data_IF_969713529051
#
_entry.id   IF_969713529051
#
_cell.length_a   1.000
_cell.length_b   1.000
_cell.length_c   1.000
_cell.angle_alpha   90.00
_cell.angle_beta   90.00
_cell.angle_gamma   90.00
#
_symmetry.space_group_name_H-M   'P 1'
#
loop_
_entity.id
_entity.type
_entity.pdbx_description
1 polymer ?
#
# COMPACT_ATOMS: atom_id res chain seq x y z
N UNK A 1 -4.70 -4.26 -5.79
CA UNK A 1 -3.71 -4.38 -4.89
C UNK A 1 -4.11 -5.98 -4.32
N UNK A 2 -2.78 -7.10 -4.14
CA UNK A 2 -2.78 -8.41 -3.90
C UNK A 2 -2.87 -7.91 -2.25
N UNK A 3 -3.32 -9.01 -1.74
CA UNK A 3 -3.50 -9.55 -0.41
C UNK A 3 -1.86 -9.57 0.33
N UNK A 4 -1.07 -10.23 -0.17
CA UNK A 4 0.30 -9.77 0.37
C UNK A 4 1.05 -8.32 0.42
N UNK A 5 0.94 -7.86 -0.61
CA UNK A 5 0.83 -6.36 -1.10
C UNK A 5 0.78 -5.50 0.24
N UNK A 6 -0.84 -5.62 0.60
CA UNK A 6 -1.02 -4.98 1.66
C UNK A 6 -0.58 -4.79 3.27
N UNK A 7 -0.20 -6.89 3.38
CA UNK A 7 0.66 -7.05 4.93
C UNK A 7 1.97 -6.07 4.53
N UNK A 8 2.62 -6.07 3.62
CA UNK A 8 3.89 -5.64 3.36
C UNK A 8 4.07 -4.00 3.62
N UNK A 9 2.99 -3.24 3.22
CA UNK A 9 2.71 -2.10 3.19
C UNK A 9 2.42 -1.56 4.63
N UNK A 10 1.67 -2.37 5.12
CA UNK A 10 1.43 -2.35 6.64
C UNK A 10 2.76 -3.21 7.75
N UNK A 11 3.66 -3.56 7.30
CA UNK A 11 4.41 -3.99 7.92
C UNK A 11 5.03 -3.06 9.20
N UNK A 12 4.97 -2.21 9.46
CA UNK A 12 5.79 -1.14 10.57
C UNK A 12 4.35 -1.03 11.20
N UNK A 13 3.35 -1.37 11.12
CA UNK A 13 2.01 -0.30 11.46
C UNK A 13 0.80 -1.94 10.97
N UNK A 14 1.21 -3.14 11.57
CA UNK A 14 0.60 -4.20 11.45
C UNK A 14 -1.04 -4.30 11.84
N UNK A 15 -1.21 -3.39 13.19
CA UNK A 15 -2.61 -3.08 13.42
C UNK A 15 -3.75 -2.91 13.21
N UNK A 16 -3.06 -2.42 11.59
CA UNK A 16 -3.96 -1.68 10.43
C UNK A 16 -4.68 -3.15 9.96
N UNK A 17 -4.27 -3.80 9.51
CA UNK A 17 -5.03 -4.87 8.79
C UNK A 17 -6.13 -5.50 9.89
N UNK A 18 -6.24 -5.20 10.99
CA UNK A 18 -7.70 -5.17 12.13
C UNK A 18 -8.44 -4.62 11.67
N UNK A 19 -8.40 -3.40 10.74
CA UNK A 19 -9.54 -2.93 10.96
C UNK A 19 -10.46 -3.74 8.94
N UNK A 20 -9.90 -4.55 8.45
CA UNK A 20 -10.45 -5.11 7.84
C UNK A 20 -12.26 -5.45 8.62
N UNK A 21 -12.11 -6.09 9.99
CA UNK A 21 -13.28 -6.27 10.63
C UNK A 21 -14.19 -5.36 10.89
N UNK A 22 -14.01 -3.91 10.31
CA UNK A 22 -15.08 -3.08 9.60
C UNK A 22 -15.73 -3.50 8.83
N UNK A 23 -15.56 -4.70 7.95
CA UNK A 23 -16.68 -4.93 6.73
C UNK A 23 -16.94 -6.36 6.71
N UNK A 24 -18.02 -6.80 7.07
CA UNK A 24 -18.11 -8.34 7.08
C UNK A 24 -17.85 -8.86 5.71
N UNK A 25 -17.75 -8.23 4.40
CA UNK A 25 -17.61 -8.92 3.16
C UNK A 25 -15.80 -8.60 3.24
N UNK A 26 -14.95 -8.38 4.18
CA UNK A 26 -13.55 -8.06 4.25
C UNK A 26 -12.77 -9.35 5.46
N UNK A 27 -13.99 -10.24 5.86
CA UNK A 27 -13.86 -10.95 7.02
C UNK A 27 -12.89 -11.83 6.69
N UNK A 28 -13.00 -12.40 5.50
CA UNK A 28 -12.12 -13.50 4.95
C UNK A 28 -10.71 -12.91 4.75
N UNK A 29 -10.35 -12.20 4.25
CA UNK A 29 -8.79 -11.20 4.62
C UNK A 29 -8.27 -11.06 5.66
N UNK A 30 -9.50 -10.86 6.40
CA UNK A 30 -8.64 -10.78 7.96
C UNK A 30 -8.48 -12.04 8.34
N UNK A 31 -9.24 -12.76 8.36
CA UNK A 31 -8.58 -14.61 8.88
C UNK A 31 -7.31 -14.70 7.94
N UNK A 32 -7.39 -14.86 6.89
CA UNK A 32 -5.93 -14.67 6.01
C UNK A 32 -4.43 -13.90 6.53
N UNK A 33 -5.04 -12.99 7.18
CA UNK A 33 -4.15 -12.05 8.13
C UNK A 33 -3.49 -12.57 9.26
N UNK A 34 -4.65 -12.99 10.26
CA UNK A 34 -4.22 -14.01 10.66
C UNK A 34 -3.71 -15.40 11.41
N UNK A 35 -3.49 -15.81 10.18
CA UNK A 35 -3.45 -17.32 9.49
C UNK A 35 -1.66 -16.71 8.69
N UNK A 36 -1.59 -15.34 8.40
CA UNK A 36 -0.17 -14.91 7.23
C UNK A 36 0.86 -16.41 7.42
N UNK A 37 1.24 -16.40 8.75
CA UNK A 37 2.69 -16.70 8.75
C UNK A 37 2.94 -18.21 8.31
N UNK A 38 1.27 -18.85 8.47
CA UNK A 38 1.28 -20.31 7.79
C UNK A 38 1.15 -20.12 6.01
N UNK A 39 0.25 -18.94 5.83
CA UNK A 39 0.35 -18.99 4.79
C UNK A 39 1.68 -19.38 3.88
N UNK A 40 2.34 -18.19 4.51
CA UNK A 40 4.03 -17.86 3.79
C UNK A 40 4.79 -19.12 3.84
N UNK A 41 4.84 -20.05 4.94
CA UNK A 41 5.24 -21.49 5.16
C UNK A 41 4.46 -21.93 4.39
N UNK A 42 3.57 -22.23 3.98
CA UNK A 42 2.45 -23.25 3.02
C UNK A 42 2.79 -22.97 1.54
N UNK A 43 3.59 -21.70 1.09
CA UNK A 43 3.52 -20.92 -0.09
C UNK A 43 2.14 -20.83 -0.41
N UNK A 44 1.33 -20.66 -0.16
CA UNK A 44 -0.48 -20.52 -0.94
C UNK A 44 -0.51 -19.06 -1.79
N UNK A 45 0.19 -19.07 -2.93
CA UNK A 45 -0.13 -18.40 -3.65
C UNK A 45 -1.72 -17.90 -3.80
N UNK A 46 -2.57 -19.16 -4.47
CA UNK A 46 -3.90 -18.37 -4.85
C UNK A 46 -4.24 -17.55 -3.41
N UNK A 47 -3.80 -17.59 -2.29
CA UNK A 47 -4.64 -16.38 -1.31
C UNK A 47 -3.78 -15.21 -1.27
N UNK A 48 -2.48 -15.44 -1.10
CA UNK A 48 -1.77 -14.54 -1.20
C UNK A 48 -1.14 -13.32 -2.20
N UNK A 49 -1.56 -14.25 -3.59
CA UNK A 49 -1.84 -13.32 -4.53
C UNK A 49 -3.07 -12.72 -5.16
N UNK A 50 -4.10 -13.25 -4.15
CA UNK A 50 -5.32 -12.36 -4.63
C UNK A 50 -5.68 -10.93 -4.36
N UNK A 51 -6.13 -10.41 -5.19
CA UNK A 51 -7.04 -9.58 -5.17
C UNK A 51 -7.61 -8.47 -4.19
N UNK A 52 -7.00 -7.56 -3.58
CA UNK A 52 -8.31 -7.20 -2.52
C UNK A 52 -9.02 -5.91 -3.03
N UNK A 53 -10.18 -5.84 -2.47
CA UNK A 53 -10.93 -4.25 -3.12
C UNK A 53 -10.59 -3.35 -3.04
N UNK A 54 -10.35 -2.35 -3.49
CA UNK A 54 -9.50 -0.84 -3.66
C UNK A 54 -10.37 -0.36 -2.06
N UNK A 55 -11.38 -0.56 -1.99
CA UNK A 55 -12.25 -0.02 -0.86
C UNK A 55 -12.05 -0.60 0.41
N UNK A 56 -11.67 -1.92 0.55
CA UNK A 56 -10.79 -2.84 1.72
C UNK A 56 -8.99 -1.72 1.94
N UNK A 57 -8.90 -1.90 0.98
CA UNK A 57 -7.34 -1.06 1.09
C UNK A 57 -7.53 0.35 0.89
N UNK A 58 -8.58 1.25 1.04
CA UNK A 58 -8.79 2.93 1.36
C UNK A 58 -8.67 2.50 2.60
N UNK A 59 -9.54 1.38 3.29
CA UNK A 59 -10.34 1.89 4.67
C UNK A 59 -9.07 1.33 5.60
N UNK A 60 -8.45 0.58 5.42
CA UNK A 60 -7.03 -0.07 5.88
C UNK A 60 -6.34 1.06 6.13
N UNK A 61 -5.73 1.77 4.94
CA UNK A 61 -4.62 2.68 4.87
C UNK A 61 -5.31 3.83 5.57
N UNK A 62 -5.84 4.11 5.36
CA UNK A 62 -7.11 5.78 5.52
C UNK A 62 -6.26 5.44 7.20
N UNK A 63 -6.29 5.06 7.93
CA UNK A 63 -6.07 4.99 9.21
C UNK A 63 -4.41 4.84 9.25
N UNK A 64 -3.43 4.79 8.19
CA UNK A 64 -1.74 4.62 8.33
C UNK A 64 -1.22 6.07 8.64
N UNK A 65 -0.13 5.43 9.49
CA UNK A 65 0.71 6.98 9.92
C UNK A 65 2.34 7.41 8.69
N UNK A 66 2.10 6.46 7.75
CA UNK A 66 3.02 6.80 6.58
C UNK A 66 3.28 8.23 6.34
N UNK A 67 4.40 8.76 6.31
CA UNK A 67 4.60 10.00 5.81
C UNK A 67 5.43 9.85 4.29
N UNK A 68 5.19 9.58 3.44
CA UNK A 68 4.99 9.88 1.94
C UNK A 68 5.42 11.31 1.46
N UNK A 69 6.44 11.60 0.47
CA UNK A 69 7.03 12.86 0.12
C UNK A 69 6.86 12.83 -1.33
N UNK A 70 6.72 13.82 -2.16
CA UNK A 70 6.71 14.02 -3.29
C UNK A 70 7.50 15.01 -3.61
N UNK A 71 8.35 15.16 -4.87
CA UNK A 71 9.41 15.96 -5.28
C UNK A 71 10.01 15.84 -6.77
N UNK A 72 9.24 16.49 -7.25
CA UNK A 72 9.75 16.67 -8.93
C UNK A 72 8.79 14.97 -9.42
N UNK A 73 9.37 14.25 -10.01
CA UNK A 73 9.08 13.49 -10.92
C UNK A 73 9.69 11.56 -9.54
N UNK A 74 9.76 12.02 -8.38
CA UNK A 74 9.92 11.19 -7.49
C UNK A 74 9.22 11.52 -6.28
N UNK A 75 8.60 9.96 -5.58
CA UNK A 75 8.19 9.64 -4.25
C UNK A 75 9.04 9.49 -3.56
N UNK A 76 9.21 9.47 -2.04
CA UNK A 76 10.09 9.03 -1.51
C UNK A 76 9.16 8.40 -0.26
N UNK A 77 10.22 7.71 1.12
CA UNK A 77 9.52 7.31 2.23
C UNK A 77 10.09 8.46 2.97
N UNK A 78 11.13 9.29 2.77
CA UNK A 78 12.05 10.17 4.15
C UNK A 78 11.56 11.41 2.94
N UNK A 79 11.66 12.40 3.89
CA UNK A 79 11.82 14.02 3.09
C UNK A 79 13.35 14.56 3.17
N UNK A 80 13.26 14.66 1.50
CA UNK A 80 14.64 15.12 1.37
C UNK A 80 14.49 16.87 1.36
N UNK A 81 13.53 17.32 1.52
CA UNK A 81 13.74 18.83 1.43
C UNK A 81 12.30 19.19 1.76
N UNK A 82 12.56 20.59 2.75
CA UNK A 82 11.19 21.12 3.09
C UNK A 82 10.18 21.99 1.77
N UNK A 83 10.06 21.88 0.93
CA UNK A 83 9.58 21.76 -0.25
C UNK A 83 8.79 20.45 -0.48
N UNK A 84 9.03 19.24 -0.34
CA UNK A 84 8.41 18.19 -0.39
C UNK A 84 7.37 18.04 0.17
N UNK A 85 5.87 17.34 -0.68
CA UNK A 85 4.97 17.53 -0.81
C UNK A 85 4.65 16.14 -0.04
N UNK A 86 3.79 16.66 1.44
CA UNK A 86 3.67 15.25 2.03
C UNK A 86 2.40 14.47 1.34
N UNK A 87 2.37 13.58 1.04
CA UNK A 87 1.02 12.38 -0.01
C UNK A 87 1.06 11.43 1.33
N UNK A 88 -0.49 11.00 1.49
CA UNK A 88 -1.31 9.63 1.87
C UNK A 88 -0.61 8.73 1.70
N UNK A 89 -0.72 7.19 2.30
CA UNK A 89 -0.64 5.97 1.50
C UNK A 89 -1.83 6.02 0.74
N UNK A 90 -3.06 6.22 0.76
CA UNK A 90 -4.43 6.54 0.06
C UNK A 90 -3.65 7.07 -0.97
N UNK A 91 -3.54 8.04 -1.08
CA UNK A 91 -3.48 9.28 -2.37
C UNK A 91 -2.29 8.48 -3.35
N UNK A 92 -1.36 7.71 -2.82
CA UNK A 92 -0.43 6.99 -3.33
C UNK A 92 -0.70 5.78 -4.36
N UNK A 93 -1.83 5.05 -3.30
CA UNK A 93 -2.31 3.83 -3.86
C UNK A 93 -3.48 4.60 -4.92
N UNK A 94 -4.35 5.64 -5.02
CA UNK A 94 -5.65 5.92 -5.83
C UNK A 94 -4.85 6.35 -7.04
N UNK A 95 -3.48 7.35 -7.29
CA UNK A 95 -2.96 7.59 -8.23
C UNK A 95 -2.04 6.35 -9.11
N UNK A 96 -1.15 5.81 -8.18
CA UNK A 96 -0.07 4.63 -8.73
C UNK A 96 -0.48 3.41 -8.81
N UNK A 97 -1.83 2.89 -8.07
CA UNK A 97 -1.85 1.73 -7.70
C UNK A 97 -1.42 0.70 -6.08
N UNK A 98 -1.46 0.28 -5.99
CA UNK A 98 -1.05 -0.97 -4.83
C UNK A 98 0.76 -1.52 -5.38
N UNK A 99 1.29 -1.63 -6.18
CA UNK A 99 2.22 -2.52 -6.65
C UNK A 99 3.32 -1.30 -6.51
N UNK A 100 2.89 -0.34 -6.75
CA UNK A 100 4.01 0.92 -6.89
C UNK A 100 3.93 1.84 -5.41
N UNK A 101 3.11 1.00 -4.35
CA UNK A 101 3.20 2.10 -3.04
C UNK A 101 4.22 0.92 -2.82
N UNK A 102 3.58 -0.26 -2.86
CA UNK A 102 4.57 -1.32 -2.16
C UNK A 102 6.14 -1.33 -2.47
N UNK A 103 6.37 -1.05 -3.63
CA UNK A 103 7.56 -1.17 -4.77
C UNK A 103 8.32 0.14 -3.84
N UNK A 104 7.68 1.31 -3.51
CA UNK A 104 8.05 2.77 -3.02
C UNK A 104 8.68 2.57 -1.18
N UNK A 105 7.72 1.38 -0.73
CA UNK A 105 8.37 1.27 0.32
C UNK A 105 9.03 0.54 0.41
N UNK A 106 9.32 -0.56 -0.11
CA UNK A 106 10.75 -1.62 -0.07
C UNK A 106 12.01 -0.73 -0.73
N UNK A 107 11.98 -0.07 -1.71
CA UNK A 107 13.10 0.91 -2.21
C UNK A 107 13.31 2.36 -1.34
N UNK A 108 12.15 2.66 -0.43
CA UNK A 108 12.32 4.15 -0.35
C UNK A 108 12.71 4.98 -0.86
N UNK A 109 12.23 4.93 -2.38
CA UNK A 109 12.54 5.63 -3.27
C UNK A 109 11.77 5.03 -4.46
N UNK A 110 10.56 5.66 -5.76
CA UNK A 110 10.30 5.46 -6.58
C UNK A 110 9.79 6.57 -7.98
N UNK A 111 10.22 5.87 -8.95
CA UNK A 111 10.29 7.52 -10.00
C UNK A 111 9.00 7.64 -10.66
N UNK A 112 7.88 8.49 -10.53
CA UNK A 112 6.65 8.70 -11.17
C UNK A 112 6.67 8.03 -12.32
N UNK A 113 5.68 7.44 -12.82
CA UNK A 113 5.18 6.85 -14.17
C UNK A 113 5.26 8.10 -14.68
N UNK A 114 5.54 8.35 -15.92
CA UNK A 114 5.59 9.15 -16.99
C UNK A 114 3.84 9.30 -17.55
N UNK A 115 3.64 10.22 -17.63
CA UNK A 115 1.80 10.36 -17.90
C UNK A 115 1.68 9.96 -18.89
N UNK A 116 1.03 9.07 -19.27
CA UNK A 116 0.52 8.24 -20.76
C UNK A 116 -0.04 9.46 -21.53
N UNK A 117 0.03 11.04 -21.03
CA UNK A 117 -0.93 12.23 -21.82
C UNK A 117 0.22 13.53 -21.46
N UNK A 118 1.35 12.76 -21.32
CA UNK A 118 2.28 13.93 -21.90
C UNK A 118 1.55 15.06 -22.15
N UNK A 119 1.36 15.99 -20.80
CA UNK A 119 1.41 17.24 -20.83
C UNK A 119 2.52 17.74 -19.64
N UNK A 120 2.99 18.73 -20.37
CA UNK A 120 4.68 19.42 -19.70
C UNK A 120 4.07 20.55 -18.92
N UNK A 121 4.80 20.75 -17.82
CA UNK A 121 3.86 22.04 -16.83
C UNK A 121 4.40 22.93 -16.97
#
# INVERSE_FOLDING_TARGET
MKFWQLVSVCRDEPELMERLAGGSEWNEYLEWFRDFARLVRDGDRSRLDAELPTAACVHVLSASRLELFESGRYLRSRRAGPADRKVTAVEVLSRYGGAFLEDLLEAGLARLPDDANGRPG
#
